data_IF_744909239813
#
_entry.id   IF_744909239813
#
_cell.length_a   1.000
_cell.length_b   1.000
_cell.length_c   1.000
_cell.angle_alpha   90.00
_cell.angle_beta   90.00
_cell.angle_gamma   90.00
#
_symmetry.space_group_name_H-M   'P 1'
#
loop_
_entity.id
_entity.type
_entity.pdbx_description
1 polymer ?
#
# COMPACT_ATOMS: atom_id res chain seq x y z
N UNK A 1 0.56 -3.06 -7.48
CA UNK A 1 1.47 -3.50 -8.50
C UNK A 1 2.72 -3.70 -7.44
N UNK A 2 2.89 -2.39 -7.12
CA UNK A 2 4.49 -2.48 -5.99
C UNK A 2 4.51 -3.42 -4.63
N UNK A 3 2.82 -3.91 -4.02
CA UNK A 3 3.18 -4.97 -3.15
C UNK A 3 3.09 -5.87 -3.50
N UNK A 4 3.45 -6.64 -5.01
CA UNK A 4 3.35 -7.86 -5.83
C UNK A 4 4.95 -7.64 -6.38
N UNK A 5 6.35 -6.46 -5.54
CA UNK A 5 7.62 -6.78 -6.29
C UNK A 5 7.01 -6.75 -7.85
N UNK A 6 6.73 -6.06 -8.37
CA UNK A 6 6.28 -5.64 -9.74
C UNK A 6 6.37 -4.30 -10.12
N UNK A 7 7.86 -3.52 -10.92
CA UNK A 7 8.30 -3.15 -11.59
C UNK A 7 6.93 -2.05 -12.26
N UNK A 8 6.56 -0.51 -12.08
CA UNK A 8 5.86 -0.04 -12.86
C UNK A 8 5.83 1.42 -13.61
N UNK A 9 5.96 1.11 -14.61
CA UNK A 9 5.32 2.19 -15.62
C UNK A 9 4.37 2.98 -15.97
N UNK A 10 4.20 4.73 -14.97
CA UNK A 10 3.05 5.02 -15.59
C UNK A 10 2.83 5.87 -16.24
N UNK A 11 2.29 5.63 -17.28
CA UNK A 11 1.94 6.30 -18.65
C UNK A 11 0.95 7.53 -18.31
N UNK A 12 1.85 8.58 -17.73
CA UNK A 12 1.04 9.88 -17.28
C UNK A 12 2.10 10.82 -16.91
N UNK A 13 2.34 12.11 -17.53
CA UNK A 13 2.95 13.24 -16.72
C UNK A 13 3.04 13.64 -15.65
N UNK A 14 2.21 13.41 -14.92
CA UNK A 14 2.27 13.75 -13.47
C UNK A 14 1.06 12.47 -12.20
N UNK A 15 1.68 12.31 -10.88
CA UNK A 15 0.78 11.58 -10.58
C UNK A 15 0.52 11.97 -9.03
N UNK A 16 -1.01 11.85 -8.23
CA UNK A 16 -0.81 11.71 -6.73
C UNK A 16 -0.27 11.48 -6.03
N UNK A 17 0.56 10.28 -6.11
CA UNK A 17 1.69 9.47 -5.69
C UNK A 17 2.73 9.48 -5.73
N UNK A 18 2.98 10.89 -5.21
CA UNK A 18 4.91 11.00 -5.39
C UNK A 18 5.74 9.62 -4.74
N UNK A 19 5.07 9.67 -3.83
CA UNK A 19 5.86 8.11 -2.95
C UNK A 19 6.02 7.36 -4.06
N UNK A 20 5.50 7.08 -4.56
CA UNK A 20 6.12 5.47 -5.56
C UNK A 20 6.82 5.79 -6.51
N UNK A 21 7.17 7.29 -6.95
CA UNK A 21 8.28 7.80 -7.79
C UNK A 21 9.40 7.52 -6.85
N UNK A 22 9.38 8.60 -5.74
CA UNK A 22 10.10 8.69 -4.49
C UNK A 22 11.29 7.26 -4.21
N UNK A 23 10.03 6.44 -4.15
CA UNK A 23 10.75 5.04 -3.60
C UNK A 23 11.26 4.14 -5.06
N UNK A 24 10.97 4.82 -5.94
CA UNK A 24 11.55 3.64 -7.07
C UNK A 24 10.73 2.81 -7.85
N UNK A 25 9.85 2.69 -6.67
CA UNK A 25 8.81 1.64 -7.27
C UNK A 25 8.17 1.66 -8.49
N UNK A 26 7.61 2.99 -8.78
CA UNK A 26 6.88 3.37 -10.32
C UNK A 26 8.23 3.89 -11.29
N UNK A 27 7.59 4.67 -12.00
CA UNK A 27 8.80 5.64 -13.05
C UNK A 27 7.16 6.06 -14.12
N UNK A 28 7.55 7.75 -14.10
CA UNK A 28 6.51 8.51 -14.68
C UNK A 28 6.86 8.16 -16.16
N UNK A 29 6.68 7.47 -17.31
CA UNK A 29 7.02 8.07 -18.42
C UNK A 29 6.24 8.61 -19.73
N UNK A 30 5.25 9.36 -19.36
CA UNK A 30 4.68 10.47 -20.03
C UNK A 30 3.60 9.56 -20.94
N UNK A 31 3.55 9.71 -21.71
CA UNK A 31 2.54 9.20 -23.18
C UNK A 31 3.22 9.16 -24.37
N UNK A 32 4.59 9.34 -24.55
CA UNK A 32 6.01 9.30 -25.87
C UNK A 32 5.72 7.92 -25.84
N UNK A 33 5.37 7.54 -27.27
CA UNK A 33 5.92 5.91 -27.37
C UNK A 33 7.59 5.37 -27.06
N UNK A 34 8.16 5.98 -27.80
CA UNK A 34 9.60 5.79 -27.82
C UNK A 34 10.17 5.71 -26.39
N UNK A 35 9.50 6.44 -25.89
CA UNK A 35 10.14 6.23 -23.94
C UNK A 35 9.16 5.07 -23.59
N UNK A 36 8.02 5.04 -23.59
CA UNK A 36 7.42 3.61 -23.37
C UNK A 36 8.15 2.43 -23.62
N UNK A 37 8.53 2.33 -25.02
CA UNK A 37 9.03 1.30 -25.07
C UNK A 37 10.34 0.78 -24.74
N UNK A 38 11.27 1.69 -24.43
CA UNK A 38 12.34 2.09 -24.44
C UNK A 38 12.54 1.68 -22.35
N UNK A 39 11.71 2.28 -21.83
CA UNK A 39 11.80 1.30 -20.10
C UNK A 39 11.19 0.08 -20.24
N UNK A 40 9.75 -0.19 -21.04
CA UNK A 40 9.47 -1.37 -21.53
C UNK A 40 10.50 -2.42 -21.79
N UNK A 41 11.05 -2.45 -22.43
CA UNK A 41 12.09 -3.10 -23.16
C UNK A 41 13.46 -3.42 -22.12
N UNK A 42 13.91 -2.72 -21.58
CA UNK A 42 14.78 -2.08 -20.38
C UNK A 42 14.34 -3.64 -19.30
N UNK A 43 12.96 -3.44 -19.04
CA UNK A 43 12.76 -4.33 -18.20
C UNK A 43 12.69 -5.75 -18.23
N UNK A 44 11.59 -5.73 -19.28
CA UNK A 44 11.58 -7.32 -19.97
C UNK A 44 13.33 -7.62 -20.98
N UNK A 45 14.30 -7.33 -20.82
CA UNK A 45 15.11 -7.63 -21.32
C UNK A 45 17.07 -7.69 -20.17
N UNK A 46 16.32 -6.76 -19.28
CA UNK A 46 17.42 -6.90 -18.30
C UNK A 46 17.09 -7.39 -16.84
N UNK A 47 17.21 -8.54 -16.60
CA UNK A 47 16.62 -9.00 -15.65
C UNK A 47 17.48 -8.31 -14.09
N UNK A 48 18.86 -8.07 -14.05
CA UNK A 48 18.89 -7.01 -13.19
C UNK A 48 18.41 -5.45 -12.89
N UNK A 49 17.99 -5.26 -13.38
CA UNK A 49 17.29 -4.07 -13.50
C UNK A 49 15.47 -4.45 -13.03
N UNK A 50 14.70 -5.50 -13.55
CA UNK A 50 13.83 -5.81 -12.97
C UNK A 50 14.14 -6.33 -11.71
N UNK A 51 14.75 -7.20 -11.36
CA UNK A 51 15.31 -7.66 -9.92
C UNK A 51 15.40 -6.33 -9.09
N UNK A 52 16.23 -5.77 -9.21
CA UNK A 52 16.40 -4.20 -9.06
C UNK A 52 15.15 -3.40 -8.59
N UNK A 53 14.43 -3.15 -9.64
CA UNK A 53 12.88 -2.47 -8.89
C UNK A 53 12.27 -3.42 -8.43
N UNK A 54 12.20 -4.10 -8.62
CA UNK A 54 11.01 -5.29 -8.07
C UNK A 54 11.02 -5.08 -6.21
N UNK A 55 12.67 -5.33 -5.88
CA UNK A 55 13.16 -5.48 -4.69
C UNK A 55 13.04 -4.04 -3.82
N UNK A 56 12.68 -3.29 -4.28
CA UNK A 56 12.21 -1.91 -3.67
C UNK A 56 11.24 -1.82 -2.92
N UNK A 57 11.40 -1.38 -1.51
CA UNK A 57 10.01 -1.17 -0.56
C UNK A 57 9.00 -0.83 -1.07
N UNK A 58 7.83 -1.04 -0.64
CA UNK A 58 6.89 -0.56 -1.43
C UNK A 58 6.19 0.48 -0.01
N UNK A 59 5.92 1.61 -0.38
CA UNK A 59 5.66 3.27 0.05
C UNK A 59 4.40 2.89 0.71
N UNK A 60 3.42 2.42 0.20
CA UNK A 60 2.13 1.99 0.61
C UNK A 60 1.86 1.34 1.90
N UNK A 61 2.99 0.78 2.01
CA UNK A 61 2.32 -0.30 3.67
C UNK A 61 2.59 -1.37 3.15
N UNK A 62 2.42 -2.19 4.84
CA UNK A 62 2.82 -3.89 4.53
C UNK A 62 1.98 -5.03 4.65
N UNK A 63 0.69 -4.42 3.89
CA UNK A 63 -0.32 -5.10 4.23
C UNK A 63 -1.43 -5.59 5.42
N UNK A 64 -0.73 -4.30 6.64
CA UNK A 64 -1.70 -4.16 7.70
C UNK A 64 -2.26 -3.45 7.98
N UNK A 65 -3.46 -3.16 6.77
CA UNK A 65 -3.46 -1.65 7.01
C UNK A 65 -5.44 -1.68 7.97
N UNK A 66 -6.15 -2.96 7.48
CA UNK A 66 -7.50 -3.21 8.21
C UNK A 66 -7.37 -3.42 9.30
N UNK A 67 -6.16 -4.30 10.03
CA UNK A 67 -5.96 -4.37 11.49
C UNK A 67 -6.05 -3.10 11.86
N UNK A 68 -5.02 -2.17 11.75
CA UNK A 68 -4.44 -1.00 12.26
C UNK A 68 -5.98 0.16 11.95
N UNK A 69 -7.01 0.31 10.94
CA UNK A 69 -8.01 0.91 11.17
C UNK A 69 -9.18 0.50 12.09
N UNK A 70 -9.41 -1.00 12.21
CA UNK A 70 -10.42 -1.48 12.81
C UNK A 70 -9.47 -1.18 14.33
N UNK A 71 -8.64 -1.61 14.91
CA UNK A 71 -8.04 -1.06 16.09
C UNK A 71 -8.41 0.50 16.14
N UNK A 72 -8.13 1.32 15.23
CA UNK A 72 -8.64 2.26 15.55
C UNK A 72 -9.43 3.48 16.07
N UNK A 73 -10.65 2.54 15.20
CA UNK A 73 -11.72 2.63 14.75
C UNK A 73 -12.27 2.42 16.54
N UNK A 74 -12.34 1.27 17.22
CA UNK A 74 -12.41 0.60 18.19
C UNK A 74 -12.17 1.63 19.16
N UNK A 75 -10.36 2.61 19.13
CA UNK A 75 -10.22 3.19 20.48
C UNK A 75 -11.06 4.34 20.17
N UNK A 76 -10.88 4.77 19.31
CA UNK A 76 -11.92 6.14 18.98
C UNK A 76 -13.62 6.26 19.71
N UNK A 77 -14.18 4.66 19.24
CA UNK A 77 -15.26 5.10 19.73
C UNK A 77 -15.08 4.76 21.45
N UNK A 78 -14.55 3.98 21.56
CA UNK A 78 -14.24 3.30 23.17
C UNK A 78 -13.94 5.13 23.65
N UNK A 79 -12.96 5.74 23.46
CA UNK A 79 -12.82 6.56 23.90
C UNK A 79 -13.53 7.95 23.86
N UNK A 80 -14.68 7.97 23.07
CA UNK A 80 -15.49 8.79 22.51
C UNK A 80 -17.29 8.65 23.94
N UNK A 81 -16.47 7.21 23.94
CA UNK A 81 -18.40 6.77 24.60
C UNK A 81 -17.95 7.39 25.98
N UNK A 82 -17.03 6.99 26.65
CA UNK A 82 -16.30 7.33 27.49
C UNK A 82 -16.08 9.13 28.26
N UNK A 83 -16.07 9.52 27.35
CA UNK A 83 -16.26 10.97 27.40
C UNK A 83 -17.51 11.47 27.09
N UNK A 84 -18.62 10.26 26.78
CA UNK A 84 -19.91 10.77 26.97
C UNK A 84 -20.83 10.39 28.70
N UNK A 85 -20.13 9.17 28.95
CA UNK A 85 -20.35 8.61 29.86
C UNK A 85 -21.43 7.54 30.09
N UNK A 86 -21.77 6.57 28.39
CA UNK A 86 -22.13 5.86 28.39
C UNK A 86 -21.39 4.58 28.55
N UNK A 87 -22.17 3.48 28.85
CA UNK A 87 -21.41 2.08 29.22
C UNK A 87 -21.60 1.22 28.25
N UNK A 88 -20.52 0.24 28.39
CA UNK A 88 -20.62 -0.56 27.02
C UNK A 88 -20.81 -1.54 27.29
N UNK A 89 -22.23 -2.04 26.64
CA UNK A 89 -22.46 -3.56 26.60
C UNK A 89 -21.62 -4.48 26.35
N UNK A 90 -21.98 -5.14 27.49
CA UNK A 90 -20.20 -6.64 27.53
C UNK A 90 -19.84 -7.31 26.22
N UNK A 91 -20.73 -7.18 25.32
CA UNK A 91 -20.63 -8.46 23.80
C UNK A 91 -19.63 -8.00 22.59
N UNK A 92 -18.62 -6.33 22.67
CA UNK A 92 -18.20 -6.03 22.26
C UNK A 92 -16.62 -6.91 22.14
N UNK A 93 -16.27 -7.47 22.71
CA UNK A 93 -14.73 -7.86 23.37
C UNK A 93 -14.56 -9.12 22.62
N UNK A 94 -14.79 -9.60 22.34
CA UNK A 94 -14.92 -10.91 21.60
C UNK A 94 -14.36 -11.14 19.79
N UNK A 95 -13.65 -10.24 19.01
CA UNK A 95 -13.99 -9.70 18.37
C UNK A 95 -11.83 -10.39 17.87
N UNK A 96 -10.92 -10.44 19.10
CA UNK A 96 -10.14 -10.57 19.11
C UNK A 96 -9.40 -11.84 19.15
N UNK A 97 -10.36 -13.11 19.03
CA UNK A 97 -9.74 -14.07 19.24
C UNK A 97 -9.80 -15.15 17.87
N UNK A 98 -10.66 -15.14 16.90
CA UNK A 98 -11.35 -15.74 15.51
C UNK A 98 -10.68 -15.80 14.81
N UNK A 99 -9.58 -14.96 14.72
CA UNK A 99 -8.74 -14.64 13.65
C UNK A 99 -7.25 -15.22 13.20
N UNK A 100 -6.68 -15.91 14.25
CA UNK A 100 -5.83 -17.18 14.34
C UNK A 100 -6.06 -18.74 14.49
N UNK A 101 -7.17 -18.52 13.59
CA UNK A 101 -8.00 -20.32 13.16
C UNK A 101 -8.12 -20.87 12.29
N UNK A 102 -7.31 -19.78 10.67
CA UNK A 102 -7.69 -20.51 9.43
C UNK A 102 -6.50 -20.50 8.80
#
# INVERSE_FOLDING_TARGET
APSLGKPVLVMRDTTERPEGIAAGTCRLVGTNPDVILREARLLLTSESEYRQRSALKNPYGDGRATQRIVEACVRFLCDNKRARGIELVSGATKLHQEVEGI
#
